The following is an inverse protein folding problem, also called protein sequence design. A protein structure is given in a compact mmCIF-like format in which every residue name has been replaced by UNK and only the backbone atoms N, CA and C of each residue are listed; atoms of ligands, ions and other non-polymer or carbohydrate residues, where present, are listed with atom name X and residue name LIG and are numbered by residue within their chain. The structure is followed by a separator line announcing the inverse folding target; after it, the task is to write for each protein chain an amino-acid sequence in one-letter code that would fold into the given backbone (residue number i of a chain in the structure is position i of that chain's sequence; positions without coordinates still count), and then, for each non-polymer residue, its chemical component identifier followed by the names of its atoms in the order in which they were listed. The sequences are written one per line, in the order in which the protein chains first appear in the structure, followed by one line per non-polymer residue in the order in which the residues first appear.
data_IF_587749398762
#
_entry.id   IF_587749398762
#
_cell.length_a   1.000
_cell.length_b   1.000
_cell.length_c   1.000
_cell.angle_alpha   90.00
_cell.angle_beta   90.00
_cell.angle_gamma   90.00
#
_symmetry.space_group_name_H-M   'P 1'
#
loop_
_entity.id
_entity.type
_entity.pdbx_description
1 polymer ?
#
# COMPACT_ATOMS: atom_id res chain seq x y z
N UNK A 1 94.68 -29.09 0.36
CA UNK A 1 94.36 -28.55 -0.81
C UNK A 1 92.89 -28.40 -1.06
N UNK A 2 92.94 -27.04 -1.31
CA UNK A 2 91.37 -26.80 -1.81
C UNK A 2 90.11 -27.91 -1.62
N UNK A 3 88.59 -27.38 -1.12
CA UNK A 3 88.15 -26.06 -1.68
C UNK A 3 86.49 -25.97 -1.22
N UNK A 4 86.69 -24.48 -1.10
CA UNK A 4 85.41 -24.01 -0.61
C UNK A 4 84.27 -24.57 -1.55
N UNK A 5 82.92 -24.77 -0.19
CA UNK A 5 81.68 -24.95 -0.67
C UNK A 5 80.80 -23.97 -0.11
N UNK A 6 80.36 -22.72 -0.27
CA UNK A 6 78.99 -22.04 0.19
C UNK A 6 77.92 -22.66 -0.33
N UNK A 7 77.42 -22.67 0.76
CA UNK A 7 75.55 -23.28 0.27
C UNK A 7 74.70 -22.16 0.62
N UNK A 8 74.47 -21.33 -0.20
CA UNK A 8 73.48 -20.28 0.14
C UNK A 8 71.95 -20.51 0.15
N UNK A 9 71.62 -20.51 1.00
CA UNK A 9 70.22 -20.66 1.84
C UNK A 9 69.41 -19.47 1.61
N UNK A 10 68.57 -19.40 0.32
CA UNK A 10 67.56 -18.41 -0.61
C UNK A 10 66.01 -18.74 0.16
N UNK A 11 65.93 -18.11 1.34
CA UNK A 11 64.83 -17.30 1.95
C UNK A 11 63.90 -17.07 0.70
N UNK A 12 62.73 -17.92 0.43
CA UNK A 12 61.91 -16.94 -0.42
C UNK A 12 60.67 -16.82 0.46
N UNK A 13 60.46 -14.91 0.53
CA UNK A 13 59.29 -14.66 1.20
C UNK A 13 58.18 -15.21 0.52
N UNK A 14 57.37 -15.93 0.01
CA UNK A 14 56.27 -16.11 -0.35
C UNK A 14 55.27 -15.14 -0.11
N UNK A 15 54.77 -14.02 -0.48
CA UNK A 15 53.91 -12.98 0.04
C UNK A 15 52.51 -13.16 -0.85
N UNK A 16 51.86 -13.40 0.20
CA UNK A 16 50.46 -14.78 -0.23
C UNK A 16 49.77 -13.38 -0.89
N UNK A 17 49.72 -12.95 -2.31
CA UNK A 17 48.89 -11.92 -2.79
C UNK A 17 47.41 -12.45 -2.54
N UNK A 18 46.74 -12.47 -1.57
CA UNK A 18 45.49 -12.50 -1.32
C UNK A 18 44.42 -11.38 -1.76
N UNK A 19 44.51 -12.54 -3.68
CA UNK A 19 43.84 -12.07 -4.61
C UNK A 19 42.27 -12.46 -4.37
N UNK A 20 41.66 -11.03 -3.64
CA UNK A 20 40.31 -11.03 -3.54
C UNK A 20 39.43 -10.73 -4.88
N UNK A 21 39.03 -12.24 -5.41
CA UNK A 21 38.11 -12.48 -6.35
C UNK A 21 36.68 -11.54 -6.33
N UNK A 22 37.26 -10.00 -7.28
CA UNK A 22 35.80 -8.94 -7.33
C UNK A 22 35.29 -10.38 -8.39
N UNK A 23 33.86 -10.53 -7.62
CA UNK A 23 33.24 -11.16 -9.25
C UNK A 23 32.53 -10.31 -10.04
N UNK A 24 32.64 -10.57 -11.46
CA UNK A 24 32.49 -9.56 -12.67
C UNK A 24 30.73 -9.24 -12.53
N UNK A 25 29.91 -10.42 -11.46
CA UNK A 25 28.75 -9.55 -11.12
C UNK A 25 28.82 -8.23 -10.65
N UNK A 26 29.52 -7.74 -9.48
CA UNK A 26 29.66 -6.37 -8.89
C UNK A 26 29.68 -4.95 -10.09
N UNK A 27 30.10 -5.58 -11.21
CA UNK A 27 30.07 -4.33 -12.45
C UNK A 27 28.62 -3.86 -13.03
N UNK A 28 27.63 -4.97 -12.72
CA UNK A 28 26.53 -4.42 -13.14
C UNK A 28 24.98 -4.67 -12.26
N UNK A 29 25.62 -3.76 -10.48
CA UNK A 29 24.87 -3.87 -10.21
C UNK A 29 23.74 -2.84 -10.13
N UNK A 30 22.47 -2.95 -10.99
CA UNK A 30 21.65 -1.63 -11.16
C UNK A 30 20.56 -1.79 -9.89
N UNK A 31 20.73 -0.22 -9.02
CA UNK A 31 19.59 -0.13 -8.25
C UNK A 31 20.11 -0.09 -7.17
N UNK A 32 19.51 0.60 -5.81
CA UNK A 32 20.20 0.65 -3.87
C UNK A 32 20.70 -0.53 -3.82
N UNK A 33 21.73 -0.06 -2.88
CA UNK A 33 22.33 -1.31 -1.86
C UNK A 33 20.93 -1.91 -1.13
N UNK A 34 21.15 -3.04 -1.02
CA UNK A 34 20.05 -3.97 -0.31
C UNK A 34 19.69 -3.65 1.21
N UNK A 35 21.27 -3.49 1.95
CA UNK A 35 21.11 -3.27 3.45
C UNK A 35 20.93 -1.38 3.34
N UNK A 36 21.45 -1.20 2.17
CA UNK A 36 21.06 0.44 2.44
C UNK A 36 19.50 0.64 2.24
N UNK A 37 18.24 -0.47 1.36
CA UNK A 37 17.10 -0.44 1.60
C UNK A 37 16.73 -0.42 2.98
N UNK A 38 17.41 -1.72 3.27
CA UNK A 38 16.88 -1.60 4.80
C UNK A 38 16.64 -1.24 5.70
N UNK A 39 18.26 -0.46 5.95
CA UNK A 39 18.68 0.52 7.09
C UNK A 39 17.21 1.98 7.09
N UNK A 40 17.46 2.45 5.57
CA UNK A 40 16.40 3.53 5.18
C UNK A 40 15.17 3.10 5.61
N UNK A 41 14.61 1.80 5.28
CA UNK A 41 13.25 1.58 5.72
C UNK A 41 12.86 1.40 7.37
N UNK A 42 13.85 1.00 8.03
CA UNK A 42 13.74 0.14 9.16
C UNK A 42 13.51 2.01 9.74
N UNK A 43 14.82 3.79 9.11
CA UNK A 43 14.83 4.72 9.84
C UNK A 43 12.64 5.11 9.66
N UNK A 44 12.68 5.11 8.70
CA UNK A 44 10.97 5.23 8.08
C UNK A 44 10.16 4.78 8.77
N UNK A 45 10.07 3.25 9.38
CA UNK A 45 9.19 2.77 10.01
C UNK A 45 9.17 3.45 11.56
N UNK A 46 10.87 3.63 12.58
CA UNK A 46 11.06 4.25 13.22
C UNK A 46 10.38 5.91 13.61
N UNK A 47 10.44 5.94 12.59
CA UNK A 47 10.05 7.73 12.41
C UNK A 47 8.13 7.71 12.78
N UNK A 48 7.78 6.73 11.97
CA UNK A 48 6.09 6.71 11.82
C UNK A 48 5.37 6.32 13.52
N UNK A 49 6.78 5.28 13.91
CA UNK A 49 6.09 5.19 15.35
C UNK A 49 6.09 6.01 16.20
N UNK A 50 7.24 7.03 16.33
CA UNK A 50 7.71 7.95 16.95
C UNK A 50 6.84 8.91 17.02
N UNK A 51 6.27 9.41 15.60
CA UNK A 51 5.16 10.65 15.05
C UNK A 51 3.84 10.35 15.43
N UNK A 52 3.64 9.58 15.82
CA UNK A 52 2.06 8.56 16.14
C UNK A 52 1.60 9.79 16.94
N UNK A 53 0.22 10.60 16.85
CA UNK A 53 -0.87 11.36 17.54
C UNK A 53 -0.88 10.64 18.97
N UNK A 54 -1.26 11.47 19.93
CA UNK A 54 -1.68 10.69 21.04
C UNK A 54 -3.24 9.25 21.20
N UNK A 55 -3.80 10.24 19.99
CA UNK A 55 -5.43 9.48 19.69
C UNK A 55 -4.53 8.36 18.91
N UNK A 56 -3.86 7.48 18.23
CA UNK A 56 -3.22 6.78 17.42
C UNK A 56 -3.14 7.23 15.60
N UNK A 57 -3.81 8.64 15.58
CA UNK A 57 -3.87 8.82 13.96
C UNK A 57 -2.31 9.53 13.71
N UNK A 58 -2.22 9.85 12.36
CA UNK A 58 -0.55 10.91 12.23
C UNK A 58 -1.45 11.98 10.99
N UNK A 59 -0.67 13.24 11.64
CA UNK A 59 -0.98 14.46 10.61
C UNK A 59 -2.34 14.88 11.88
N UNK A 60 -3.14 15.08 10.08
CA UNK A 60 -4.35 15.84 11.13
C UNK A 60 -5.68 14.60 11.28
N UNK A 61 -5.91 14.59 12.29
CA UNK A 61 -7.17 13.17 12.72
C UNK A 61 -8.21 13.65 12.19
N UNK A 62 -8.69 14.28 11.65
CA UNK A 62 -9.66 14.49 10.58
C UNK A 62 -9.68 14.25 9.50
N UNK A 63 -8.17 13.81 8.80
CA UNK A 63 -8.27 12.94 7.53
C UNK A 63 -7.74 11.38 7.54
N UNK A 64 -8.59 10.80 7.91
CA UNK A 64 -8.37 9.21 8.36
C UNK A 64 -7.37 8.70 7.10
N UNK A 65 -7.52 8.68 5.93
CA UNK A 65 -6.92 8.09 4.83
C UNK A 65 -5.25 8.62 5.35
N UNK A 66 -4.93 9.57 5.39
CA UNK A 66 -3.14 9.40 5.98
C UNK A 66 -2.89 8.58 7.04
N UNK A 67 -3.81 8.32 8.08
CA UNK A 67 -3.59 7.12 9.00
C UNK A 67 -3.61 6.00 8.63
N UNK A 68 -4.90 5.66 7.78
CA UNK A 68 -4.89 4.17 7.00
C UNK A 68 -3.44 3.85 6.30
N UNK A 69 -3.16 5.21 5.16
CA UNK A 69 -1.47 4.77 4.39
C UNK A 69 -0.57 4.32 5.05
N UNK A 70 -0.50 5.27 6.68
CA UNK A 70 0.66 4.61 7.09
C UNK A 70 0.65 3.73 8.11
N UNK A 71 -0.63 2.89 8.33
CA UNK A 71 -1.05 1.78 9.17
C UNK A 71 -0.32 1.01 8.36
N UNK A 72 -1.27 0.88 7.37
CA UNK A 72 -0.91 -0.48 6.30
C UNK A 72 0.71 -0.27 5.71
N UNK A 73 1.41 0.72 5.78
CA UNK A 73 2.64 0.76 5.29
C UNK A 73 3.28 0.18 6.96
N UNK A 74 3.08 0.27 7.88
CA UNK A 74 3.73 -0.63 9.32
C UNK A 74 3.24 -1.81 8.85
N UNK A 75 1.68 -2.32 8.88
CA UNK A 75 1.93 -3.69 8.44
C UNK A 75 2.77 -4.56 7.33
N UNK A 76 2.25 -4.35 6.11
CA UNK A 76 3.64 -4.48 5.22
C UNK A 76 5.12 -4.55 4.96
N UNK A 77 5.61 -3.91 6.65
CA UNK A 77 6.73 -4.18 6.80
C UNK A 77 7.04 -4.69 8.02
N UNK A 78 5.66 -5.84 8.12
CA UNK A 78 5.85 -7.17 8.88
C UNK A 78 5.68 -6.13 10.39
N UNK A 79 5.22 -5.09 11.07
CA UNK A 79 4.55 -5.23 12.28
C UNK A 79 3.33 -5.90 11.89
N UNK A 80 3.20 -6.70 13.04
CA UNK A 80 1.70 -7.00 13.78
C UNK A 80 1.11 -6.26 13.85
N UNK A 81 -0.64 -6.86 14.15
CA UNK A 81 -1.59 -5.80 14.16
C UNK A 81 -1.89 -5.49 15.74
N UNK A 82 -1.03 -6.70 16.69
CA UNK A 82 -0.72 -6.05 18.05
C UNK A 82 0.08 -5.75 18.43
N UNK A 83 0.86 -5.00 17.30
CA UNK A 83 1.89 -4.18 18.01
C UNK A 83 1.43 -2.51 18.38
N UNK A 84 1.54 -2.35 19.94
CA UNK A 84 1.27 -1.10 20.48
C UNK A 84 0.75 -0.03 19.32
N UNK A 85 1.91 0.94 18.73
CA UNK A 85 1.35 1.23 17.58
C UNK A 85 0.12 1.30 16.61
N UNK A 86 0.25 0.07 15.56
CA UNK A 86 -0.77 -0.56 15.34
C UNK A 86 -2.26 -0.63 15.77
N UNK A 87 -1.95 -0.99 16.84
CA UNK A 87 -3.22 -1.71 17.43
C UNK A 87 -3.94 -0.33 17.68
N UNK A 88 -3.00 0.39 18.30
CA UNK A 88 -3.41 1.52 18.63
C UNK A 88 -4.20 3.06 17.18
N UNK A 89 -3.66 2.53 16.22
CA UNK A 89 -4.51 3.45 14.90
C UNK A 89 -5.17 2.36 14.54
N UNK A 90 -5.20 0.75 14.20
CA UNK A 90 -6.37 0.06 14.12
C UNK A 90 -7.79 0.81 14.80
N UNK A 91 -7.22 0.90 16.28
CA UNK A 91 -8.48 0.36 16.92
C UNK A 91 -9.20 2.70 16.91
N UNK A 92 -8.41 3.49 16.59
CA UNK A 92 -8.81 5.06 16.32
C UNK A 92 -9.65 4.83 14.79
N UNK A 93 -9.19 4.30 14.06
CA UNK A 93 -9.76 4.50 12.10
C UNK A 93 -11.18 3.47 12.39
N UNK A 94 -11.03 2.23 13.32
CA UNK A 94 -12.46 1.75 13.66
C UNK A 94 -13.53 2.08 14.25
N UNK A 95 -13.20 3.56 15.13
CA UNK A 95 -14.13 4.55 15.57
C UNK A 95 -15.21 5.15 14.77
N UNK A 96 -14.81 5.34 13.48
CA UNK A 96 -15.44 5.98 12.39
C UNK A 96 -16.48 5.39 11.23
N UNK A 97 -16.45 3.94 12.17
CA UNK A 97 -17.35 3.34 11.37
C UNK A 97 -18.50 4.05 11.22
N UNK A 98 -19.37 3.91 10.20
CA UNK A 98 -20.88 4.62 9.78
C UNK A 98 -21.82 3.85 9.82
N UNK A 99 -23.18 4.08 10.21
CA UNK A 99 -24.44 2.88 10.15
C UNK A 99 -24.77 2.69 8.51
N UNK A 100 -24.45 3.22 7.65
CA UNK A 100 -24.57 2.73 6.37
C UNK A 100 -23.35 1.92 5.67
N UNK A 101 -22.42 1.04 6.57
CA UNK A 101 -21.01 0.75 6.32
C UNK A 101 -19.68 1.20 6.27
N UNK A 102 -20.06 2.42 6.06
CA UNK A 102 -18.91 3.35 5.23
C UNK A 102 -17.76 3.55 6.23
N UNK A 103 -16.75 3.69 6.31
CA UNK A 103 -15.53 4.17 7.47
C UNK A 103 -15.34 5.17 6.97
N UNK A 104 -15.43 6.77 7.89
CA UNK A 104 -14.98 7.95 7.12
C UNK A 104 -14.84 8.41 8.21
N UNK A 105 -14.43 9.89 8.75
CA UNK A 105 -15.01 10.81 9.24
C UNK A 105 -16.10 11.82 8.99
N UNK A 106 -16.92 11.84 10.01
CA UNK A 106 -18.50 12.66 9.93
C UNK A 106 -18.14 13.94 8.57
N UNK A 107 -17.21 14.31 9.12
CA UNK A 107 -17.48 15.93 8.24
C UNK A 107 -16.28 15.64 7.32
N UNK A 108 -16.36 14.62 6.63
CA UNK A 108 -15.61 14.59 5.43
C UNK A 108 -16.00 14.52 4.40
N UNK A 109 -15.92 15.15 3.27
CA UNK A 109 -16.57 14.85 1.63
C UNK A 109 -15.75 13.76 1.11
N UNK A 110 -14.82 12.88 1.39
CA UNK A 110 -14.07 11.99 0.71
C UNK A 110 -14.43 10.45 1.47
N UNK A 111 -15.95 10.20 1.17
CA UNK A 111 -16.30 8.95 1.80
C UNK A 111 -15.71 7.82 0.92
N UNK A 112 -15.77 7.54 -0.11
CA UNK A 112 -15.05 6.84 -1.13
C UNK A 112 -13.95 6.33 -1.27
N UNK A 113 -13.11 7.96 -0.85
CA UNK A 113 -11.34 7.68 -0.85
C UNK A 113 -10.91 7.19 0.74
N UNK A 114 -11.85 7.87 1.96
CA UNK A 114 -11.17 6.84 3.06
C UNK A 114 -11.85 5.67 3.31
N UNK A 115 -12.96 5.44 2.60
CA UNK A 115 -13.55 3.68 3.09
C UNK A 115 -12.45 2.89 2.58
N UNK A 116 -12.20 3.36 0.92
CA UNK A 116 -11.28 2.42 0.14
C UNK A 116 -10.10 2.34 0.48
N UNK A 117 -9.34 3.42 1.27
CA UNK A 117 -8.28 3.05 1.86
C UNK A 117 -8.41 2.74 3.43
N UNK A 118 -9.10 2.65 4.09
CA UNK A 118 -9.48 2.03 5.18
C UNK A 118 -9.67 0.67 5.07
N UNK A 119 -10.64 0.12 3.98
CA UNK A 119 -10.73 -0.97 3.94
C UNK A 119 -9.60 -1.96 3.43
N UNK A 120 -8.45 -1.26 2.47
CA UNK A 120 -7.45 -1.98 2.51
C UNK A 120 -6.48 -2.17 4.12
N UNK A 121 -6.56 -1.43 4.49
CA UNK A 121 -5.79 -1.44 5.76
C UNK A 121 -5.99 -2.56 7.28
N UNK A 122 -7.71 -2.50 6.95
CA UNK A 122 -8.21 -4.03 7.92
C UNK A 122 -8.03 -4.75 7.02
N UNK A 123 -8.02 -5.11 5.77
CA UNK A 123 -7.78 -6.29 4.96
C UNK A 123 -6.35 -6.88 5.58
N UNK A 124 -5.47 -6.11 5.60
CA UNK A 124 -3.45 -6.07 5.80
C UNK A 124 -3.74 -6.81 7.31
N UNK A 125 -4.86 -5.94 7.93
CA UNK A 125 -4.71 -6.25 9.46
C UNK A 125 -5.40 -7.63 10.13
N UNK A 126 -6.36 -7.82 9.19
CA UNK A 126 -7.20 -8.90 9.69
C UNK A 126 -7.00 -10.77 9.62
N UNK A 127 -5.49 -10.89 10.35
CA UNK A 127 -5.03 -12.29 10.33
C UNK A 127 -6.11 -13.41 10.89
N UNK A 128 -6.86 -13.16 12.05
CA UNK A 128 -7.54 -13.79 12.55
C UNK A 128 -9.38 -13.95 12.23
N UNK A 129 -9.47 -12.88 11.34
CA UNK A 129 -11.38 -12.52 10.97
C UNK A 129 -11.76 -11.58 11.88
N UNK A 130 -10.96 -10.61 12.75
CA UNK A 130 -11.34 -9.70 13.88
C UNK A 130 -12.28 -8.77 12.48
N UNK A 131 -12.06 -8.72 12.00
CA UNK A 131 -12.48 -7.68 11.22
C UNK A 131 -13.70 -7.63 9.51
N UNK A 132 -13.89 -9.13 9.86
CA UNK A 132 -14.54 -9.77 8.15
C UNK A 132 -15.75 -8.85 8.52
N UNK A 133 -16.68 -8.61 9.77
CA UNK A 133 -17.89 -7.78 9.33
C UNK A 133 -18.12 -6.66 9.41
N UNK A 134 -16.91 -5.78 9.42
CA UNK A 134 -16.72 -4.33 8.81
C UNK A 134 -16.25 -4.31 7.81
N UNK A 135 -15.32 -5.48 6.96
CA UNK A 135 -14.91 -5.20 5.39
C UNK A 135 -16.20 -5.27 4.76
N UNK A 136 -17.48 -6.75 5.12
CA UNK A 136 -17.81 -6.97 4.12
C UNK A 136 -19.09 -5.38 4.42
N UNK A 137 -19.23 -4.99 5.29
CA UNK A 137 -19.75 -3.60 5.19
C UNK A 137 -19.38 -2.91 4.61
N UNK A 138 -18.11 -2.42 4.52
CA UNK A 138 -17.46 -1.23 3.84
C UNK A 138 -17.27 -1.66 1.85
N UNK A 139 -16.68 -3.02 1.68
CA UNK A 139 -17.36 -3.35 0.33
C UNK A 139 -18.57 -3.30 -0.20
N UNK A 140 -20.10 -3.82 0.65
CA UNK A 140 -21.42 -2.60 0.17
C UNK A 140 -21.23 -1.43 -0.13
N UNK A 141 -21.05 -0.75 1.09
CA UNK A 141 -20.61 0.36 0.96
C UNK A 141 -20.59 1.63 -0.03
N UNK A 142 -19.07 0.62 -0.61
CA UNK A 142 -18.14 1.24 -1.84
C UNK A 142 -18.69 1.17 -2.98
N UNK A 143 -19.15 0.00 -3.11
CA UNK A 143 -20.50 -0.64 -4.31
C UNK A 143 -21.59 0.49 -4.95
N UNK A 144 -22.42 1.01 -3.69
CA UNK A 144 -23.40 1.38 -3.77
C UNK A 144 -22.72 3.68 -3.77
N UNK A 145 -21.85 3.26 -4.33
CA UNK A 145 -21.03 4.40 -4.21
C UNK A 145 -20.78 5.04 -6.09
N UNK A 146 -20.92 3.76 -7.10
CA UNK A 146 -20.53 3.41 -7.84
C UNK A 146 -21.78 4.62 -8.86
N UNK A 147 -21.46 5.14 -9.92
CA UNK A 147 -22.21 6.05 -10.83
C UNK A 147 -23.10 4.71 -11.50
N UNK A 148 -24.08 4.56 -11.49
CA UNK A 148 -24.87 3.56 -12.19
C UNK A 148 -26.07 3.65 -12.37
N UNK A 149 -27.13 2.79 -12.69
CA UNK A 149 -28.36 2.25 -12.66
C UNK A 149 -29.34 3.08 -10.98
N UNK A 150 -28.44 3.07 -9.97
CA UNK A 150 -28.74 3.47 -8.90
C UNK A 150 -29.31 4.48 -8.55
N UNK A 151 -28.53 5.26 -9.45
CA UNK A 151 -28.16 6.86 -9.21
C UNK A 151 -29.02 7.51 -10.39
N UNK A 152 -29.67 6.82 -11.24
CA UNK A 152 -31.06 6.77 -12.46
C UNK A 152 -29.73 7.20 -14.04
N UNK A 153 -28.16 6.40 -13.59
CA UNK A 153 -27.99 7.18 -14.84
C UNK A 153 -28.53 5.47 -15.83
N UNK A 154 -28.03 5.67 -16.90
CA UNK A 154 -27.77 4.68 -18.25
C UNK A 154 -26.81 4.50 -18.70
N UNK A 155 -25.90 3.00 -19.39
CA UNK A 155 -25.00 2.74 -19.49
C UNK A 155 -24.01 3.37 -20.84
N UNK A 156 -25.27 4.62 -21.31
CA UNK A 156 -24.35 5.67 -22.49
C UNK A 156 -24.19 6.84 -21.54
N UNK A 157 -24.10 6.87 -21.03
CA UNK A 157 -23.65 8.08 -19.59
C UNK A 157 -21.96 8.27 -19.97
N UNK A 158 -21.46 9.16 -19.95
CA UNK A 158 -20.01 9.27 -19.75
C UNK A 158 -19.48 9.01 -18.37
N UNK A 159 -20.44 9.25 -17.52
CA UNK A 159 -20.25 9.00 -15.90
C UNK A 159 -20.82 7.23 -15.23
N UNK A 160 -21.44 6.80 -16.17
CA UNK A 160 -21.33 5.29 -15.96
C UNK A 160 -20.31 4.41 -15.49
N UNK A 161 -20.36 3.91 -14.35
CA UNK A 161 -19.49 3.09 -13.77
C UNK A 161 -18.10 3.36 -13.14
N UNK A 162 -18.03 4.86 -13.16
CA UNK A 162 -17.14 5.47 -11.98
C UNK A 162 -17.16 5.92 -10.70
N UNK A 163 -16.45 5.89 -10.26
CA UNK A 163 -16.92 6.59 -8.84
C UNK A 163 -15.72 7.74 -8.79
N UNK A 164 -16.32 8.59 -7.62
CA UNK A 164 -15.80 10.06 -7.36
C UNK A 164 -15.74 10.04 -5.40
N UNK A 165 -15.45 11.07 -4.95
CA UNK A 165 -15.59 11.11 -3.83
C UNK A 165 -16.86 10.76 -2.98
N UNK A 166 -17.60 10.15 -3.14
CA UNK A 166 -19.42 10.59 -2.75
C UNK A 166 -19.73 11.30 -2.12
N UNK A 167 -19.42 12.61 -2.34
CA UNK A 167 -20.30 13.50 -1.90
C UNK A 167 -21.23 14.50 -3.33
N UNK A 168 -21.55 13.71 -4.49
CA UNK A 168 -22.40 14.13 -5.59
C UNK A 168 -21.66 15.07 -6.00
N UNK A 169 -20.15 14.78 -7.03
CA UNK A 169 -19.16 15.90 -7.41
C UNK A 169 -19.75 14.84 -8.70
N UNK A 170 -18.14 14.57 -10.08
CA UNK A 170 -18.42 13.55 -10.69
C UNK A 170 -17.44 12.58 -10.49
N UNK A 171 -17.67 10.87 -10.72
CA UNK A 171 -16.33 10.21 -10.96
C UNK A 171 -15.19 10.68 -11.89
N UNK A 172 -14.30 9.90 -11.18
CA UNK A 172 -12.51 10.30 -11.72
C UNK A 172 -12.09 8.86 -11.48
N UNK A 173 -10.91 9.01 -12.28
CA UNK A 173 -9.76 7.61 -11.86
C UNK A 173 -9.10 7.20 -10.61
N UNK A 174 -9.04 8.61 -10.26
CA UNK A 174 -7.94 7.99 -9.06
C UNK A 174 -9.21 7.32 -7.98
N UNK A 175 -10.52 7.64 -7.48
CA UNK A 175 -11.47 7.49 -6.49
C UNK A 175 -12.12 5.93 -7.32
N UNK A 176 -11.84 6.06 -8.70
CA UNK A 176 -11.92 4.43 -9.36
C UNK A 176 -11.40 3.72 -8.98
N UNK A 177 -9.92 4.49 -9.08
CA UNK A 177 -8.85 2.88 -8.75
C UNK A 177 -9.02 2.55 -7.52
N UNK A 178 -9.13 3.59 -6.13
CA UNK A 178 -9.03 3.23 -5.06
C UNK A 178 -9.99 2.19 -4.74
N UNK A 179 -10.93 2.63 -4.97
CA UNK A 179 -12.39 1.72 -5.11
C UNK A 179 -12.24 0.57 -5.38
N UNK A 180 -11.29 0.55 -6.68
CA UNK A 180 -11.71 -1.14 -7.08
C UNK A 180 -10.22 -2.18 -6.80
N UNK A 181 -9.19 -1.17 -6.11
CA UNK A 181 -8.33 -2.29 -5.08
C UNK A 181 -8.65 -2.36 -4.31
N UNK A 182 -9.29 -1.09 -3.48
CA UNK A 182 -9.72 -2.00 -2.11
C UNK A 182 -11.19 -3.12 -2.02
N UNK A 183 -11.96 -3.30 -3.12
CA UNK A 183 -12.85 -4.17 -3.51
C UNK A 183 -12.42 -5.34 -3.85
N UNK A 184 -11.19 -5.83 -4.65
CA UNK A 184 -10.46 -6.03 -5.20
C UNK A 184 -9.60 -7.02 -3.88
N UNK A 185 -8.77 -6.15 -2.92
CA UNK A 185 -7.82 -6.72 -1.66
C UNK A 185 -8.56 -7.44 -0.86
N UNK A 186 -9.86 -6.61 -0.71
CA UNK A 186 -11.01 -7.56 0.25
C UNK A 186 -11.78 -9.02 -0.29
N UNK A 187 -11.02 -9.28 -1.13
CA UNK A 187 -11.77 -10.64 -1.72
C UNK A 187 -12.68 -10.95 -2.78
N UNK A 188 -13.38 -9.79 -3.37
CA UNK A 188 -14.44 -8.92 -4.46
C UNK A 188 -14.14 -9.83 -5.80
N UNK A 189 -14.76 -10.75 -6.09
CA UNK A 189 -14.18 -11.32 -7.94
C UNK A 189 -13.94 -9.86 -8.44
N UNK A 190 -13.14 -10.37 -9.50
CA UNK A 190 -13.07 -8.98 -10.87
C UNK A 190 -14.36 -9.50 -11.88
N UNK A 191 -14.82 -10.51 -11.68
CA UNK A 191 -16.12 -10.66 -12.46
C UNK A 191 -17.47 -10.21 -11.79
N UNK A 192 -17.47 -9.45 -10.56
CA UNK A 192 -18.48 -8.77 -9.99
C UNK A 192 -19.23 -7.86 -10.82
N UNK A 193 -20.11 -7.07 -11.25
CA UNK A 193 -20.14 -6.03 -12.12
C UNK A 193 -19.92 -4.92 -11.79
N UNK A 194 -19.39 -4.48 -10.21
CA UNK A 194 -18.68 -3.50 -9.84
C UNK A 194 -17.50 -3.62 -11.07
N UNK A 195 -17.16 -3.95 -10.92
CA UNK A 195 -15.76 -4.12 -12.28
C UNK A 195 -15.99 -3.87 -13.61
N UNK A 196 -17.21 -4.42 -14.13
CA UNK A 196 -17.80 -4.70 -15.31
C UNK A 196 -17.76 -3.22 -15.57
N UNK A 197 -18.69 -2.36 -14.81
CA UNK A 197 -19.09 -1.11 -15.11
C UNK A 197 -17.99 -0.27 -15.14
N UNK A 198 -17.43 -0.45 -14.09
CA UNK A 198 -16.20 0.17 -14.04
C UNK A 198 -15.38 0.51 -15.32
N UNK A 199 -14.94 -0.90 -16.13
CA UNK A 199 -14.23 -1.11 -17.08
C UNK A 199 -15.19 -0.16 -18.23
N UNK A 200 -16.21 0.28 -18.37
CA UNK A 200 -17.31 0.54 -18.84
C UNK A 200 -16.54 2.57 -18.79
N UNK A 201 -16.45 3.08 -17.95
CA UNK A 201 -15.83 4.04 -17.65
C UNK A 201 -14.37 4.34 -18.14
N UNK A 202 -13.72 3.62 -17.76
CA UNK A 202 -12.50 3.54 -17.84
C UNK A 202 -11.86 3.58 -19.00
N UNK A 203 -12.36 2.62 -20.57
CA UNK A 203 -12.80 2.62 -21.54
C UNK A 203 -12.95 4.33 -22.35
N UNK A 204 -13.55 5.04 -21.49
CA UNK A 204 -14.01 6.02 -22.16
C UNK A 204 -13.23 7.33 -21.82
N UNK A 205 -12.18 7.09 -20.85
CA UNK A 205 -11.23 8.35 -20.41
C UNK A 205 -9.89 7.85 -20.66
N UNK A 206 -9.75 6.53 -21.82
CA UNK A 206 -8.13 6.69 -22.68
C UNK A 206 -7.75 7.53 -23.40
N UNK A 207 -8.16 8.63 -23.84
CA UNK A 207 -8.54 9.40 -24.65
C UNK A 207 -8.06 8.90 -26.02
N UNK A 208 -9.03 7.80 -26.24
CA UNK A 208 -8.35 7.28 -27.67
C UNK A 208 -8.90 8.11 -29.33
N UNK A 209 -8.39 7.98 -30.21
CA UNK A 209 -8.84 8.49 -31.19
C UNK A 209 -10.23 8.12 -31.52
N UNK A 210 -11.43 9.39 -31.80
CA UNK A 210 -12.76 8.65 -31.97
C UNK A 210 -12.68 8.71 -33.73
N UNK A 211 -13.55 7.30 -34.01
CA UNK A 211 -13.64 6.94 -35.26
C UNK A 211 -14.75 7.66 -35.62
#
# INVERSE_FOLDING_TARGET
MKTMFLCAMSLALASSLNFQSVSAADKYRVGPDADQIKSTRQAGIDYLIKSQNADGSWSNPKILGISALVTTSLLENGLSPENPTVDKALNYLTQFKQDNGGIYHPDTKHRNYETSIILMCLVEANRDGKYDELIAKAQKFLKGLQWDEDEGLKEDDPAYGGAGYGSHSRPDLSNTQFMLEALQKSGLSVDDPAFQKAITFVSRTQNLDSE
#
